data_IF_381517638295
#
_entry.id   IF_381517638295
#
_cell.length_a   1.000
_cell.length_b   1.000
_cell.length_c   1.000
_cell.angle_alpha   90.00
_cell.angle_beta   90.00
_cell.angle_gamma   90.00
#
_symmetry.space_group_name_H-M   'P 1'
#
loop_
_entity.id
_entity.type
_entity.pdbx_description
1 polymer ?
#
# COMPACT_ATOMS: atom_id res chain seq x y z
N UNK A 1 41.85 -26.47 7.08
CA UNK A 1 40.73 -26.63 6.87
C UNK A 1 40.52 -28.07 7.44
N UNK A 2 39.15 -27.96 8.73
CA UNK A 2 38.34 -28.55 9.42
C UNK A 2 36.84 -29.06 9.09
N UNK A 3 36.87 -30.54 9.49
CA UNK A 3 35.43 -31.62 8.81
C UNK A 3 34.25 -30.20 9.18
N UNK A 4 34.29 -29.42 10.50
CA UNK A 4 33.34 -28.89 11.02
C UNK A 4 33.57 -27.17 10.09
N UNK A 5 34.09 -26.82 9.34
CA UNK A 5 34.34 -26.11 8.69
C UNK A 5 33.61 -26.50 7.11
N UNK A 6 33.55 -27.84 6.61
CA UNK A 6 33.07 -28.55 5.39
C UNK A 6 31.79 -28.61 6.03
N UNK A 7 30.95 -29.27 7.41
CA UNK A 7 29.47 -28.98 7.11
C UNK A 7 28.91 -27.78 7.23
N UNK A 8 29.66 -26.57 8.05
CA UNK A 8 29.03 -25.34 7.70
C UNK A 8 28.67 -24.86 6.63
N UNK A 9 30.06 -24.56 5.63
CA UNK A 9 29.69 -24.67 4.16
C UNK A 9 28.80 -25.89 3.50
N UNK A 10 28.30 -26.86 4.08
CA UNK A 10 27.27 -27.56 2.94
C UNK A 10 26.46 -27.01 3.56
N UNK A 11 26.15 -26.72 4.92
CA UNK A 11 24.45 -26.07 5.48
C UNK A 11 24.27 -24.73 5.28
N UNK A 12 25.27 -24.43 4.66
CA UNK A 12 25.02 -22.81 3.99
C UNK A 12 24.61 -23.13 2.63
N UNK A 13 25.22 -24.02 2.00
CA UNK A 13 24.71 -24.35 0.15
C UNK A 13 23.36 -24.73 0.50
N UNK A 14 23.23 -25.67 0.91
CA UNK A 14 21.61 -26.00 0.88
C UNK A 14 20.56 -25.01 1.95
N UNK A 15 20.79 -24.19 2.41
CA UNK A 15 20.00 -22.90 2.94
C UNK A 15 19.94 -21.78 1.52
N UNK A 16 21.04 -21.70 0.84
CA UNK A 16 21.26 -20.76 -0.28
C UNK A 16 20.05 -21.83 -1.56
N UNK A 17 20.72 -23.01 -1.54
CA UNK A 17 19.43 -23.39 -2.48
C UNK A 17 17.77 -23.24 -2.18
N UNK A 18 17.73 -23.64 -0.84
CA UNK A 18 15.99 -24.08 -0.65
C UNK A 18 15.38 -22.22 -1.10
N UNK A 19 16.61 -21.41 -0.54
CA UNK A 19 16.51 -19.91 -0.74
C UNK A 19 15.90 -19.48 -2.12
N UNK A 20 16.72 -20.11 -2.94
CA UNK A 20 16.38 -19.45 -4.18
C UNK A 20 15.19 -20.84 -5.27
N UNK A 21 15.05 -21.72 -4.44
CA UNK A 21 13.87 -23.01 -5.34
C UNK A 21 12.40 -21.87 -5.02
N UNK A 22 12.55 -21.59 -3.57
CA UNK A 22 11.27 -20.58 -3.28
C UNK A 22 11.73 -19.11 -3.79
N UNK A 23 11.96 -18.55 -4.07
CA UNK A 23 12.37 -17.33 -5.16
C UNK A 23 11.95 -17.65 -6.62
N UNK A 24 12.08 -18.53 -7.21
CA UNK A 24 11.31 -19.03 -8.50
C UNK A 24 10.15 -18.26 -8.54
N UNK A 25 9.33 -18.64 -8.20
CA UNK A 25 8.00 -17.98 -7.83
C UNK A 25 7.97 -16.21 -8.42
N UNK A 26 7.51 -15.94 -9.41
CA UNK A 26 7.41 -14.51 -9.62
C UNK A 26 6.65 -13.54 -8.60
N UNK A 27 7.37 -13.30 -7.39
CA UNK A 27 6.59 -13.45 -6.15
C UNK A 27 6.61 -11.28 -6.53
N UNK A 28 7.60 -11.00 -7.35
CA UNK A 28 7.55 -9.47 -7.56
C UNK A 28 6.23 -8.64 -8.35
N UNK A 29 6.23 -9.68 -9.80
CA UNK A 29 4.93 -9.04 -10.49
C UNK A 29 3.83 -9.37 -9.67
N UNK A 30 3.24 -10.75 -8.58
CA UNK A 30 1.75 -11.08 -7.59
C UNK A 30 2.06 -9.80 -6.82
N UNK A 31 3.35 -9.54 -6.22
CA UNK A 31 2.88 -7.86 -5.29
C UNK A 31 2.54 -7.26 -6.07
N UNK A 32 3.40 -6.68 -6.95
CA UNK A 32 2.90 -5.56 -7.72
C UNK A 32 1.91 -5.19 -7.97
N UNK A 33 0.67 -6.29 -8.86
CA UNK A 33 -0.37 -6.69 -9.53
C UNK A 33 -1.42 -6.51 -7.77
N UNK A 34 -1.11 -6.95 -7.21
CA UNK A 34 -1.30 -6.93 -5.50
C UNK A 34 -1.59 -5.20 -5.09
N UNK A 35 -0.84 -4.63 -5.16
CA UNK A 35 -0.70 -3.25 -4.88
C UNK A 35 -1.62 -2.72 -5.83
N UNK A 36 -1.45 -2.70 -7.37
CA UNK A 36 -1.79 -2.00 -8.28
C UNK A 36 -3.54 -2.38 -8.05
N UNK A 37 -4.18 -3.32 -7.61
CA UNK A 37 -5.64 -4.15 -7.48
C UNK A 37 -6.01 -3.04 -6.37
N UNK A 38 -5.47 -3.25 -5.12
CA UNK A 38 -5.47 -2.33 -3.84
C UNK A 38 -5.87 -0.80 -4.14
N UNK A 39 -4.77 -0.35 -4.91
CA UNK A 39 -4.88 0.92 -4.83
C UNK A 39 -5.80 1.52 -5.73
N UNK A 40 -6.58 0.80 -6.79
CA UNK A 40 -7.58 1.30 -8.08
C UNK A 40 -8.38 0.91 -7.02
N UNK A 41 -8.98 0.31 -5.87
CA UNK A 41 -10.32 -0.41 -5.03
C UNK A 41 -10.40 0.58 -3.99
N UNK A 42 -10.10 1.57 -3.81
CA UNK A 42 -10.00 2.81 -2.85
C UNK A 42 -10.07 4.37 -3.26
N UNK A 43 -11.13 4.88 -3.39
CA UNK A 43 -11.14 6.38 -3.76
C UNK A 43 -10.03 7.02 -2.66
N UNK A 44 -9.18 7.50 -3.24
CA UNK A 44 -8.15 8.43 -2.50
C UNK A 44 -8.73 9.92 -2.24
N UNK A 45 -9.03 10.46 -0.50
CA UNK A 45 -9.62 11.45 -0.23
C UNK A 45 -8.69 13.01 -0.85
N UNK A 46 -7.41 12.38 -0.74
CA UNK A 46 -6.30 13.28 -1.10
C UNK A 46 -5.82 13.64 -2.50
N UNK A 47 -6.64 12.47 -3.40
CA UNK A 47 -6.53 12.87 -4.76
C UNK A 47 -7.37 14.13 -5.04
N UNK A 48 -6.46 14.53 -6.32
CA UNK A 48 -7.22 15.73 -7.11
C UNK A 48 -8.68 15.84 -7.56
N UNK A 49 -8.93 14.58 -7.88
CA UNK A 49 -10.47 14.14 -8.38
C UNK A 49 -11.22 13.61 -7.80
N UNK A 50 -10.95 13.82 -5.95
CA UNK A 50 -11.55 13.16 -4.88
C UNK A 50 -13.40 14.46 -5.27
N UNK A 51 -14.25 13.61 -5.48
CA UNK A 51 -15.53 14.67 -5.21
C UNK A 51 -15.73 14.97 -3.74
N UNK A 52 -15.48 16.32 -3.71
CA UNK A 52 -15.56 17.31 -2.41
C UNK A 52 -17.18 17.57 -2.42
N UNK A 53 -17.62 16.84 -2.60
CA UNK A 53 -19.34 17.05 -2.12
C UNK A 53 -19.21 15.78 -0.87
N UNK A 54 -18.57 14.36 -1.04
CA UNK A 54 -18.46 13.52 0.17
C UNK A 54 -17.21 14.20 1.25
N UNK A 55 -17.00 15.30 1.32
CA UNK A 55 -15.66 16.13 1.79
C UNK A 55 -16.98 16.50 3.23
N UNK A 56 -16.80 16.58 4.22
CA UNK A 56 -17.36 16.60 5.23
C UNK A 56 -17.41 18.44 5.52
N UNK A 57 -15.88 18.22 5.54
CA UNK A 57 -15.43 20.02 5.95
C UNK A 57 -15.86 20.69 4.43
N UNK A 58 -16.02 20.50 3.40
CA UNK A 58 -16.70 21.52 2.54
C UNK A 58 -17.96 22.27 2.60
N UNK A 59 -18.73 21.64 3.14
CA UNK A 59 -20.30 21.74 3.78
C UNK A 59 -20.22 22.96 5.14
N UNK A 60 -19.93 24.37 4.61
CA UNK A 60 -20.41 25.62 5.29
C UNK A 60 -21.39 25.03 6.06
N UNK A 61 -21.13 25.86 7.21
CA UNK A 61 -22.45 25.81 7.84
C UNK A 61 -23.32 26.60 7.20
N UNK A 62 -24.58 26.57 6.55
CA UNK A 62 -25.54 27.74 6.02
C UNK A 62 -25.81 28.90 6.97
N UNK A 63 -25.32 29.78 6.15
CA UNK A 63 -25.01 31.49 6.84
C UNK A 63 -26.88 31.37 6.98
N UNK A 64 -27.28 31.74 8.29
CA UNK A 64 -28.68 32.18 8.14
C UNK A 64 -29.02 33.45 7.47
N UNK A 65 -29.63 33.68 6.41
CA UNK A 65 -29.80 35.39 5.85
C UNK A 65 -30.23 36.24 7.43
N UNK A 66 -29.22 37.00 7.68
CA UNK A 66 -29.55 38.15 8.76
C UNK A 66 -30.59 38.68 7.53
N UNK A 67 -31.87 38.56 8.02
CA UNK A 67 -32.66 40.06 7.05
C UNK A 67 -32.48 41.05 8.34
N UNK A 68 -31.79 42.06 7.84
CA UNK A 68 -31.80 43.77 8.29
C UNK A 68 -33.08 43.97 7.86
N UNK A 69 -33.82 44.31 8.97
CA UNK A 69 -35.31 44.50 8.48
C UNK A 69 -35.22 45.86 7.96
N UNK A 70 -35.98 46.23 7.46
CA UNK A 70 -36.75 47.55 6.37
C UNK A 70 -36.72 48.08 7.50
N UNK A 71 -36.55 48.84 8.27
CA UNK A 71 -37.07 50.27 9.06
C UNK A 71 -36.64 51.61 8.30
#
# INVERSE_FOLDING_TARGET
MTEKELESYNKKIEQIKEHLDEKNDNIAEKSAQSIIEYTNSVEDPLSPNFDQDKNPWTKSPKKKKSICGIL
#
